data_IF_589330541483
#
_entry.id   IF_589330541483
#
_cell.length_a   1.000
_cell.length_b   1.000
_cell.length_c   1.000
_cell.angle_alpha   90.00
_cell.angle_beta   90.00
_cell.angle_gamma   90.00
#
_symmetry.space_group_name_H-M   'P 1'
#
loop_
_entity.id
_entity.type
_entity.pdbx_description
1 polymer ?
#
# COMPACT_ATOMS: atom_id res chain seq x y z
N UNK A 1 -2.48 -52.10 6.65
CA UNK A 1 -3.03 -50.31 6.19
C UNK A 1 -2.53 -49.47 7.06
N UNK A 2 -1.69 -48.62 7.06
CA UNK A 2 -0.86 -48.06 7.67
C UNK A 2 -1.24 -46.78 6.73
N UNK A 3 -2.38 -45.48 7.77
CA UNK A 3 -2.19 -44.13 7.32
C UNK A 3 -1.75 -43.38 7.91
N UNK A 4 -0.92 -42.62 7.07
CA UNK A 4 0.53 -42.21 7.03
C UNK A 4 -0.91 -40.46 7.48
N UNK A 5 -0.74 -40.33 8.74
CA UNK A 5 -1.05 -39.02 8.90
C UNK A 5 -0.04 -37.96 9.10
N UNK A 6 0.22 -37.39 7.65
CA UNK A 6 0.82 -36.29 7.65
C UNK A 6 0.85 -35.25 8.64
N UNK A 7 1.35 -34.66 9.34
CA UNK A 7 1.23 -33.63 10.53
C UNK A 7 2.35 -33.24 9.97
N UNK A 8 1.58 -32.08 8.94
CA UNK A 8 2.21 -30.97 8.62
C UNK A 8 2.74 -30.00 10.09
N UNK A 9 4.23 -30.02 10.22
CA UNK A 9 4.60 -28.96 11.42
C UNK A 9 4.36 -27.35 10.64
N UNK A 10 3.02 -27.29 10.99
CA UNK A 10 2.72 -25.25 11.02
C UNK A 10 4.25 -24.91 11.71
N UNK A 11 5.20 -24.44 11.34
CA UNK A 11 6.34 -23.79 11.44
C UNK A 11 5.29 -22.50 12.13
N UNK A 12 5.63 -22.40 13.19
CA UNK A 12 5.21 -21.63 14.39
C UNK A 12 6.04 -20.04 14.31
N UNK A 13 5.21 -19.05 13.00
CA UNK A 13 6.23 -18.17 12.71
C UNK A 13 6.30 -17.01 13.94
N UNK A 14 7.03 -16.71 14.13
CA UNK A 14 6.83 -15.51 15.52
C UNK A 14 6.71 -14.24 14.95
N UNK A 15 5.57 -13.86 16.18
CA UNK A 15 4.76 -12.98 16.21
C UNK A 15 6.01 -11.43 16.45
N UNK A 16 5.32 -10.27 15.21
CA UNK A 16 6.01 -9.59 15.33
C UNK A 16 4.92 -8.48 16.22
N UNK A 17 6.37 -7.58 16.99
CA UNK A 17 5.98 -6.79 17.97
C UNK A 17 6.73 -5.65 17.98
N UNK A 18 6.51 -4.51 17.71
CA UNK A 18 7.34 -3.53 17.57
C UNK A 18 7.84 -3.03 19.16
N UNK A 19 8.53 -2.84 19.70
CA UNK A 19 9.22 -1.97 20.66
C UNK A 19 8.21 -0.69 20.77
N UNK A 20 8.12 0.10 21.88
CA UNK A 20 7.82 1.82 22.29
C UNK A 20 8.78 2.15 21.49
N UNK A 21 8.28 2.95 20.27
CA UNK A 21 9.34 4.21 19.58
C UNK A 21 9.79 3.17 18.97
N UNK A 22 10.03 1.96 18.56
CA UNK A 22 10.86 1.17 17.48
C UNK A 22 9.97 1.29 16.22
N UNK A 23 10.77 1.65 15.21
CA UNK A 23 10.52 1.83 13.88
C UNK A 23 11.05 0.30 13.23
N UNK A 24 9.96 -0.55 12.67
CA UNK A 24 10.26 -1.71 12.09
C UNK A 24 10.31 -1.62 10.46
N UNK A 25 10.78 -2.05 9.58
CA UNK A 25 10.22 -1.70 8.40
C UNK A 25 10.50 -3.70 8.03
N UNK A 26 8.75 -3.38 7.55
CA UNK A 26 8.03 -4.58 6.87
C UNK A 26 7.71 -4.76 5.67
N UNK A 27 7.67 -5.81 4.64
CA UNK A 27 7.51 -6.19 3.54
C UNK A 27 6.47 -7.31 3.87
N UNK A 28 4.88 -7.20 2.68
CA UNK A 28 4.15 -8.09 2.76
C UNK A 28 4.49 -9.33 2.21
N UNK A 29 4.05 -10.62 2.56
CA UNK A 29 4.16 -11.72 1.51
C UNK A 29 3.06 -12.11 1.32
N UNK A 30 1.94 -11.70 1.04
CA UNK A 30 0.61 -11.88 0.65
C UNK A 30 -0.56 -10.74 0.52
N UNK A 31 -1.21 -10.75 -0.54
CA UNK A 31 -2.15 -9.24 -0.89
C UNK A 31 -3.36 -9.42 0.29
N UNK A 32 -3.69 -10.58 0.86
CA UNK A 32 -4.48 -10.45 1.69
C UNK A 32 -4.36 -11.40 2.92
N UNK A 33 -4.47 -10.49 4.18
CA UNK A 33 -4.16 -10.83 5.30
C UNK A 33 -5.00 -13.06 5.97
N UNK A 34 -4.41 -13.17 6.82
CA UNK A 34 -6.11 -14.98 6.94
C UNK A 34 -6.56 -13.49 8.33
N UNK A 35 -7.94 -14.05 8.22
CA UNK A 35 -8.63 -13.72 8.87
C UNK A 35 -9.29 -14.96 10.14
N UNK A 36 -9.68 -14.51 11.14
CA UNK A 36 -10.57 -15.14 11.76
C UNK A 36 -11.08 -14.80 13.09
N UNK A 37 -12.40 -15.17 14.29
CA UNK A 37 -12.88 -14.46 14.81
C UNK A 37 -12.36 -15.50 16.58
N UNK A 38 -12.29 -14.92 17.42
CA UNK A 38 -11.98 -15.43 18.73
C UNK A 38 -12.67 -14.85 19.71
N UNK A 39 -12.49 -14.87 20.79
CA UNK A 39 -13.15 -14.61 22.09
C UNK A 39 -13.08 -12.87 22.12
N UNK A 40 -12.17 -12.10 21.79
CA UNK A 40 -12.50 -10.87 21.98
C UNK A 40 -13.10 -10.07 20.14
N UNK A 41 -12.76 -10.94 19.35
CA UNK A 41 -13.55 -10.93 18.00
C UNK A 41 -12.79 -10.69 17.20
N UNK A 42 -12.59 -10.05 15.52
CA UNK A 42 -12.25 -10.25 14.42
C UNK A 42 -11.18 -10.00 14.21
N UNK A 43 -10.03 -10.48 13.87
CA UNK A 43 -8.78 -10.28 13.86
C UNK A 43 -8.15 -10.31 12.58
N UNK A 44 -7.43 -9.85 12.12
CA UNK A 44 -6.35 -9.34 10.74
C UNK A 44 -4.82 -10.09 11.22
N UNK A 45 -4.59 -11.16 10.48
CA UNK A 45 -3.00 -12.19 10.64
C UNK A 45 -2.33 -11.98 9.08
N UNK A 46 -1.22 -10.98 9.31
CA UNK A 46 -0.34 -10.37 8.00
C UNK A 46 1.15 -11.28 7.93
N UNK A 47 1.19 -11.90 6.75
CA UNK A 47 2.59 -11.98 6.78
C UNK A 47 3.44 -11.92 6.66
N UNK A 48 4.46 -11.85 6.83
CA UNK A 48 5.31 -10.39 6.80
C UNK A 48 6.76 -10.46 7.31
N UNK A 49 7.63 -9.93 6.13
CA UNK A 49 9.36 -10.00 6.16
C UNK A 49 9.62 -8.78 6.85
N UNK A 50 10.16 -8.96 8.12
CA UNK A 50 10.81 -7.94 8.87
C UNK A 50 12.30 -7.93 8.05
N UNK A 51 12.67 -6.44 7.20
CA UNK A 51 13.31 -6.12 6.53
C UNK A 51 14.71 -5.85 7.09
N UNK A 52 14.70 -6.01 8.47
CA UNK A 52 16.11 -5.53 9.34
C UNK A 52 16.60 -7.03 9.73
N UNK A 53 16.03 -7.94 9.87
CA UNK A 53 16.40 -9.35 10.29
C UNK A 53 16.40 -10.18 9.35
N UNK A 54 15.63 -10.04 7.54
CA UNK A 54 15.16 -11.14 7.06
C UNK A 54 14.24 -11.94 7.38
N UNK A 55 13.53 -12.13 8.75
CA UNK A 55 12.69 -13.27 9.01
C UNK A 55 11.71 -13.14 8.81
N UNK A 56 10.86 -14.27 8.92
CA UNK A 56 9.37 -14.10 8.50
C UNK A 56 8.56 -14.24 9.79
N UNK A 57 8.22 -13.16 10.14
CA UNK A 57 7.10 -12.52 11.21
C UNK A 57 5.11 -12.95 10.63
N UNK A 58 4.69 -13.36 12.03
CA UNK A 58 3.30 -13.37 12.03
C UNK A 58 2.49 -11.83 12.19
N UNK A 59 2.12 -10.76 11.75
CA UNK A 59 1.06 -9.24 12.53
C UNK A 59 0.11 -9.69 12.81
N UNK A 60 -0.12 -9.19 13.61
CA UNK A 60 -1.20 -8.90 13.92
C UNK A 60 -2.29 -7.18 14.13
N UNK A 61 -2.56 -7.50 13.16
CA UNK A 61 -3.14 -5.89 12.49
C UNK A 61 -4.38 -5.33 13.50
N UNK A 62 -4.30 -4.65 14.08
CA UNK A 62 -5.68 -3.60 14.82
C UNK A 62 -6.52 -3.39 13.50
N UNK A 63 -7.72 -3.27 13.71
CA UNK A 63 -9.22 -3.14 12.44
C UNK A 63 -8.52 -1.74 11.60
N UNK A 64 -8.26 -0.53 12.29
CA UNK A 64 -7.61 0.64 11.93
C UNK A 64 -5.89 0.56 11.12
N UNK A 65 -5.21 -0.47 11.45
CA UNK A 65 -4.00 -0.67 10.39
C UNK A 65 -4.65 -1.30 9.42
N UNK A 66 -5.34 -2.39 9.72
CA UNK A 66 -6.16 -3.12 8.29
C UNK A 66 -6.79 -1.99 7.67
N UNK A 67 -7.41 -1.25 7.88
CA UNK A 67 -8.47 -0.08 6.88
C UNK A 67 -7.09 0.21 6.79
N UNK A 68 -6.34 0.99 6.63
CA UNK A 68 -4.95 1.79 6.03
C UNK A 68 -4.17 0.52 4.63
N UNK A 69 -4.18 -0.19 5.49
CA UNK A 69 -3.61 -1.09 4.49
C UNK A 69 -4.33 -1.59 2.95
N UNK A 70 -5.90 -1.74 3.33
CA UNK A 70 -6.62 -1.71 2.17
C UNK A 70 -6.99 -0.32 1.41
N UNK A 71 -7.16 0.64 2.60
CA UNK A 71 -7.46 2.17 1.82
C UNK A 71 -6.01 2.69 0.85
N UNK A 72 -4.95 2.25 1.51
CA UNK A 72 -3.87 2.13 0.41
C UNK A 72 -3.25 1.48 -0.59
N UNK A 73 -4.02 0.33 -0.97
CA UNK A 73 -4.11 -0.85 -1.80
C UNK A 73 -2.85 -1.80 -1.48
N UNK A 74 -2.42 -1.61 -0.22
CA UNK A 74 -0.48 -2.46 0.17
C UNK A 74 -0.95 -3.78 -0.03
N UNK A 75 -0.60 -4.05 -0.99
CA UNK A 75 -0.72 -5.75 -1.65
C UNK A 75 1.14 -6.77 -1.25
N UNK A 76 1.30 -7.67 -1.90
CA UNK A 76 2.09 -8.50 -1.46
C UNK A 76 3.62 -7.78 -2.29
N UNK A 77 4.36 -8.07 -1.56
CA UNK A 77 5.84 -6.72 -1.83
C UNK A 77 5.68 -5.59 -1.38
N UNK A 78 4.52 -4.94 -1.05
CA UNK A 78 4.65 -3.63 -0.76
C UNK A 78 5.46 -3.55 0.86
N UNK A 79 5.98 -2.08 0.88
CA UNK A 79 6.79 -2.13 2.25
C UNK A 79 5.99 -1.12 2.91
N UNK A 80 6.22 -1.28 4.13
CA UNK A 80 5.72 0.15 5.45
C UNK A 80 6.87 -0.36 6.51
N UNK A 81 6.78 0.91 7.27
CA UNK A 81 7.23 0.86 8.53
C UNK A 81 6.20 1.14 10.07
N UNK A 82 6.27 0.13 10.49
CA UNK A 82 5.42 -0.12 11.65
C UNK A 82 6.36 0.91 13.03
N UNK A 83 5.38 1.51 13.87
CA UNK A 83 6.20 2.34 14.91
C UNK A 83 5.04 2.33 16.00
N UNK A 84 5.08 1.99 17.15
CA UNK A 84 4.63 1.94 18.87
C UNK A 84 4.96 2.81 19.00
N UNK A 85 3.79 4.16 18.73
CA UNK A 85 4.08 4.79 20.02
C UNK A 85 2.92 5.38 21.30
N UNK A 86 3.35 5.98 22.36
CA UNK A 86 3.00 6.40 23.60
C UNK A 86 1.42 7.03 23.05
N UNK A 87 0.63 6.60 23.14
CA UNK A 87 -1.06 7.32 22.87
C UNK A 87 -1.97 7.82 24.27
N UNK A 88 -2.20 8.85 24.53
CA UNK A 88 -2.79 9.55 25.68
C UNK A 88 -4.26 9.32 25.73
N UNK A 89 -4.96 8.24 26.75
CA UNK A 89 -6.21 7.76 25.89
C UNK A 89 -7.26 8.12 27.74
N UNK A 90 -7.67 9.71 27.41
CA UNK A 90 -7.81 10.30 28.99
C UNK A 90 -7.19 10.47 29.66
N UNK A 91 -6.93 9.82 31.40
CA UNK A 91 -5.76 9.80 32.08
C UNK A 91 -5.27 8.31 32.15
N UNK A 92 -4.78 7.72 31.14
CA UNK A 92 -4.55 6.22 30.68
C UNK A 92 -3.53 6.24 29.96
N UNK A 93 -2.03 5.88 29.97
CA UNK A 93 -1.75 6.07 28.93
C UNK A 93 -1.02 4.62 28.27
N UNK A 94 -1.59 4.31 26.82
CA UNK A 94 -1.46 3.36 26.17
C UNK A 94 -0.65 2.74 24.73
N UNK A 95 -1.12 2.48 23.97
CA UNK A 95 0.04 2.45 23.24
C UNK A 95 -0.47 2.29 21.84
N UNK A 96 -0.28 2.83 20.69
CA UNK A 96 -0.96 2.53 19.20
C UNK A 96 -0.16 2.13 18.74
N UNK A 97 -0.23 1.53 17.33
CA UNK A 97 0.26 1.02 16.41
C UNK A 97 0.00 2.38 15.04
N UNK A 98 1.83 2.67 14.41
CA UNK A 98 1.13 3.99 13.11
C UNK A 98 2.42 3.34 12.43
N UNK A 99 1.16 3.33 11.20
CA UNK A 99 1.61 2.92 9.85
C UNK A 99 2.55 3.63 8.90
N UNK A 100 3.90 4.09 8.17
CA UNK A 100 4.25 4.64 7.07
C UNK A 100 4.76 4.19 5.99
N UNK A 101 3.97 4.31 5.02
CA UNK A 101 3.96 3.38 3.56
C UNK A 101 5.51 3.94 3.03
N UNK A 102 6.21 3.68 2.54
CA UNK A 102 7.70 2.72 2.03
C UNK A 102 7.83 2.58 0.45
N UNK A 103 6.91 1.91 0.29
CA UNK A 103 6.32 1.37 -1.39
C UNK A 103 5.87 0.83 -1.54
N UNK A 104 4.56 1.17 -2.56
CA UNK A 104 3.52 0.21 -2.99
C UNK A 104 4.61 -0.84 -3.90
N UNK A 105 4.18 -1.99 -3.87
CA UNK A 105 4.66 -2.89 -4.23
C UNK A 105 3.79 -2.74 -5.74
N UNK A 106 4.46 -2.22 -6.80
CA UNK A 106 4.12 -2.25 -8.31
C UNK A 106 3.46 -3.51 -8.45
N UNK A 107 1.57 -3.49 -8.37
CA UNK A 107 1.17 -4.91 -8.70
C UNK A 107 1.16 -4.82 -10.49
N UNK A 108 1.94 -5.84 -10.68
CA UNK A 108 2.30 -5.68 -12.16
C UNK A 108 0.78 -5.58 -12.88
N UNK A 109 0.46 -4.91 -14.06
CA UNK A 109 -0.41 -4.12 -14.42
C UNK A 109 -1.78 -4.91 -14.32
N UNK A 110 -2.28 -4.34 -12.81
CA UNK A 110 -4.07 -4.60 -13.17
C UNK A 110 -4.11 -3.42 -13.26
N UNK A 111 -3.80 -3.15 -14.49
CA UNK A 111 -4.27 -1.56 -15.55
C UNK A 111 -5.69 -1.37 -14.94
N UNK A 112 -6.14 -0.39 -14.31
CA UNK A 112 -7.14 0.45 -14.49
C UNK A 112 -7.12 0.89 -15.74
N UNK A 113 -7.51 0.98 -17.01
CA UNK A 113 -7.07 1.49 -17.69
C UNK A 113 -7.42 3.02 -17.80
N UNK A 114 -8.36 3.36 -16.68
CA UNK A 114 -8.58 4.83 -16.41
C UNK A 114 -7.08 5.45 -15.60
N UNK A 115 -6.21 4.50 -14.77
CA UNK A 115 -4.86 5.77 -14.15
C UNK A 115 -3.77 5.63 -15.01
N UNK A 116 -4.02 4.66 -15.59
CA UNK A 116 -3.18 5.06 -17.91
C UNK A 116 -3.36 6.05 -18.53
N UNK A 117 -4.95 6.16 -18.46
CA UNK A 117 -5.33 7.19 -19.17
C UNK A 117 -5.34 9.08 -18.69
N UNK A 118 -5.20 8.65 -17.19
CA UNK A 118 -5.11 9.74 -16.23
C UNK A 118 -3.27 10.28 -16.50
N UNK A 119 -2.19 9.80 -16.26
CA UNK A 119 -1.34 10.07 -16.59
C UNK A 119 -0.77 10.43 -17.68
N UNK A 120 -1.35 9.68 -19.27
CA UNK A 120 -1.37 10.35 -20.20
C UNK A 120 -1.95 11.92 -20.54
N UNK A 121 -3.23 11.25 -20.06
CA UNK A 121 -3.88 12.99 -19.85
C UNK A 121 -3.22 14.43 -19.24
N UNK A 122 -2.38 14.08 -17.71
CA UNK A 122 -1.75 14.43 -17.39
C UNK A 122 -0.55 15.36 -18.16
N UNK A 123 0.40 14.07 -18.80
CA UNK A 123 1.16 14.20 -20.17
C UNK A 123 1.18 15.23 -20.48
N UNK A 124 0.06 15.42 -21.66
CA UNK A 124 -0.95 15.97 -22.74
C UNK A 124 -1.00 17.36 -22.23
N UNK A 125 -1.21 17.53 -21.03
CA UNK A 125 -1.52 19.03 -20.62
C UNK A 125 -0.21 19.79 -20.52
N UNK A 126 0.30 18.92 -20.00
CA UNK A 126 1.95 19.59 -19.11
C UNK A 126 2.69 19.91 -20.68
N UNK A 127 2.58 18.50 -21.98
CA UNK A 127 2.98 18.94 -23.65
C UNK A 127 2.41 20.12 -23.89
N UNK A 128 0.95 20.65 -24.17
CA UNK A 128 0.17 21.39 -24.65
C UNK A 128 0.42 22.55 -23.60
N UNK A 129 0.91 22.88 -22.76
CA UNK A 129 1.25 24.07 -21.44
C UNK A 129 3.28 24.53 -22.47
N UNK A 130 3.91 23.74 -22.78
CA UNK A 130 5.20 24.19 -23.22
C UNK A 130 4.94 24.77 -24.46
N UNK A 131 4.18 23.63 -25.28
CA UNK A 131 4.26 24.26 -26.90
C UNK A 131 3.39 25.66 -27.04
N UNK A 132 2.46 26.20 -25.67
CA UNK A 132 2.03 27.40 -26.09
C UNK A 132 3.36 28.32 -25.12
N UNK A 133 3.67 27.69 -24.22
CA UNK A 133 5.22 28.91 -23.62
C UNK A 133 6.18 28.92 -24.92
N UNK A 134 6.37 27.61 -25.99
CA UNK A 134 7.97 28.50 -26.68
C UNK A 134 7.07 28.95 -28.08
N UNK A 135 6.18 28.65 -28.60
CA UNK A 135 5.50 29.73 -29.71
C UNK A 135 5.20 30.88 -28.96
N UNK A 136 5.06 31.63 -27.71
CA UNK A 136 5.42 32.94 -27.72
C UNK A 136 3.58 33.71 -27.98
N UNK A 137 2.66 32.48 -28.19
CA UNK A 137 1.31 32.88 -28.35
C UNK A 137 0.48 32.57 -26.81
N UNK A 138 -0.47 34.12 -26.66
CA UNK A 138 -0.75 33.64 -25.43
C UNK A 138 -2.55 33.42 -25.98
N UNK A 139 -2.74 32.02 -25.50
CA UNK A 139 -3.36 31.26 -25.78
C UNK A 139 -4.67 31.12 -24.13
N UNK A 140 -5.58 31.18 -24.51
CA UNK A 140 -6.62 31.35 -23.29
C UNK A 140 -6.55 29.42 -22.90
N UNK A 141 -7.50 29.86 -21.84
CA UNK A 141 -7.81 28.24 -20.91
C UNK A 141 -8.43 27.04 -21.74
N UNK A 142 -9.25 27.40 -22.98
CA UNK A 142 -10.15 26.79 -23.71
C UNK A 142 -9.12 26.21 -24.54
N UNK A 143 -8.67 26.87 -25.36
CA UNK A 143 -7.43 26.70 -26.57
C UNK A 143 -6.26 25.51 -25.93
N UNK A 144 -5.57 25.72 -24.79
CA UNK A 144 -5.16 24.41 -23.97
C UNK A 144 -5.30 23.29 -23.69
N UNK A 145 -6.81 23.38 -22.99
CA UNK A 145 -7.96 22.66 -23.14
C UNK A 145 -8.47 21.97 -24.54
N UNK A 146 -8.21 22.32 -25.41
CA UNK A 146 -8.16 21.61 -27.17
C UNK A 146 -7.53 21.38 -27.59
N UNK A 147 -6.07 21.89 -27.12
CA UNK A 147 -4.83 21.09 -27.23
C UNK A 147 -4.49 20.08 -27.05
N UNK A 148 -4.34 19.96 -25.39
CA UNK A 148 -4.54 18.73 -24.82
C UNK A 148 -5.71 17.79 -25.20
N UNK A 149 -6.91 17.83 -25.35
CA UNK A 149 -7.67 16.85 -25.82
C UNK A 149 -6.75 16.42 -26.95
N UNK A 150 -6.46 17.25 -27.99
CA UNK A 150 -5.99 16.54 -29.14
C UNK A 150 -4.93 15.66 -29.42
N UNK A 151 -4.04 16.40 -28.41
CA UNK A 151 -2.97 15.13 -28.42
C UNK A 151 -3.06 14.01 -27.28
N UNK A 152 -4.17 13.90 -26.64
CA UNK A 152 -4.41 12.92 -25.62
C UNK A 152 -5.12 11.71 -26.87
N UNK A 153 -6.37 12.15 -27.54
CA UNK A 153 -6.89 11.14 -28.43
C UNK A 153 -5.76 11.31 -29.86
N UNK A 154 -5.20 11.38 -29.96
CA UNK A 154 -3.54 11.24 -30.82
C UNK A 154 -2.84 9.72 -29.87
N UNK A 155 -2.80 9.87 -28.75
CA UNK A 155 -1.85 8.83 -27.84
C UNK A 155 -2.39 7.66 -27.36
N UNK A 156 -3.98 8.16 -28.00
CA UNK A 156 -5.09 6.84 -27.14
C UNK A 156 -5.41 5.96 -28.02
N UNK A 157 -4.98 6.01 -29.42
CA UNK A 157 -5.01 5.55 -30.46
C UNK A 157 -4.57 4.49 -31.19
#
# INVERSE_FOLDING_TARGET
MSTNNGNGTATQRAKLEPALNQEVRVKLLRDKPYTGDNSVGKYFLYSVVDLSTGEEKAFFAPDYIHDIIVAKHLGKDSEFILRKVPFQNGSKITSKLEISVVSVAAKGPVSSETDGLKEILLQCVKDAAEVIRSSGVQLGNDELQKLATTLFIQRTR
#
